data_IF_998471750194
#
_entry.id   IF_998471750194
#
_cell.length_a   1.000
_cell.length_b   1.000
_cell.length_c   1.000
_cell.angle_alpha   90.00
_cell.angle_beta   90.00
_cell.angle_gamma   90.00
#
_symmetry.space_group_name_H-M   'P 1'
#
loop_
_entity.id
_entity.type
_entity.pdbx_description
1 polymer ?
#
# COMPACT_ATOMS: atom_id res chain seq x y z
N UNK A 1 -61.84 8.19 -0.38
CA UNK A 1 -60.65 8.93 -0.58
C UNK A 1 -60.25 9.93 0.63
N UNK A 2 -59.26 9.43 1.70
CA UNK A 2 -59.26 10.24 2.30
C UNK A 2 -58.00 11.29 1.61
N UNK A 3 -57.84 12.68 1.52
CA UNK A 3 -57.37 13.22 0.61
C UNK A 3 -55.93 13.70 1.94
N UNK A 4 -54.64 13.36 1.81
CA UNK A 4 -53.74 13.69 2.72
C UNK A 4 -53.12 14.82 2.85
N UNK A 5 -53.35 15.33 1.47
CA UNK A 5 -53.06 16.99 1.28
C UNK A 5 -53.61 17.77 2.24
N UNK A 6 -55.16 17.76 2.20
CA UNK A 6 -55.69 18.72 3.29
C UNK A 6 -55.32 18.76 4.85
N UNK A 7 -54.91 17.35 5.15
CA UNK A 7 -54.47 17.02 6.80
C UNK A 7 -53.48 17.81 6.61
N UNK A 8 -52.17 17.63 6.24
CA UNK A 8 -51.05 18.27 6.09
C UNK A 8 -51.17 20.06 6.38
N UNK A 9 -52.10 20.64 5.63
CA UNK A 9 -52.07 22.11 5.71
C UNK A 9 -52.48 23.08 6.69
N UNK A 10 -52.78 22.09 7.54
CA UNK A 10 -54.15 22.78 9.06
C UNK A 10 -53.06 22.39 9.76
N UNK A 11 -51.84 22.05 9.88
CA UNK A 11 -50.82 22.31 11.53
C UNK A 11 -50.22 22.61 11.42
N UNK A 12 -48.89 23.26 10.49
CA UNK A 12 -47.73 24.01 10.29
C UNK A 12 -47.89 24.91 10.54
N UNK A 13 -47.30 25.77 11.91
CA UNK A 13 -47.64 27.13 12.10
C UNK A 13 -46.25 28.04 11.30
N UNK A 14 -46.72 27.88 10.15
CA UNK A 14 -45.62 28.91 9.58
C UNK A 14 -44.66 29.60 10.28
N UNK A 15 -44.64 30.23 11.28
CA UNK A 15 -43.89 31.22 12.19
C UNK A 15 -42.53 30.29 12.56
N UNK A 16 -42.62 29.06 12.64
CA UNK A 16 -41.63 28.07 13.18
C UNK A 16 -40.95 27.66 11.81
N UNK A 17 -41.44 27.25 10.39
CA UNK A 17 -40.64 27.26 9.56
C UNK A 17 -39.62 28.00 8.92
N UNK A 18 -39.96 29.29 9.34
CA UNK A 18 -38.32 30.40 8.79
C UNK A 18 -37.52 30.63 9.50
N UNK A 19 -37.60 30.26 10.65
CA UNK A 19 -36.12 30.14 11.43
C UNK A 19 -35.49 28.85 11.24
N UNK A 20 -36.14 27.79 10.99
CA UNK A 20 -35.75 26.40 10.39
C UNK A 20 -34.74 26.44 9.61
N UNK A 21 -35.59 26.91 8.60
CA UNK A 21 -34.64 27.10 7.39
C UNK A 21 -33.39 28.32 7.11
N UNK A 22 -33.82 29.79 7.93
CA UNK A 22 -32.98 30.62 8.49
C UNK A 22 -31.50 29.58 9.03
N UNK A 23 -31.91 28.90 9.93
CA UNK A 23 -30.65 28.46 10.89
C UNK A 23 -29.89 27.14 9.28
N UNK A 24 -30.83 26.37 8.78
CA UNK A 24 -30.11 25.59 7.50
C UNK A 24 -29.25 25.97 6.66
N UNK A 25 -29.87 27.67 6.31
CA UNK A 25 -29.14 28.75 5.41
C UNK A 25 -27.98 28.84 5.76
N UNK A 26 -27.91 29.44 7.37
CA UNK A 26 -26.61 30.13 8.11
C UNK A 26 -25.67 28.55 8.74
N UNK A 27 -25.91 27.24 8.62
CA UNK A 27 -25.26 26.71 8.41
C UNK A 27 -24.47 26.10 7.29
N UNK A 28 -25.33 25.93 6.07
CA UNK A 28 -25.01 25.60 4.92
C UNK A 28 -23.90 26.97 4.34
N UNK A 29 -23.90 28.34 4.57
CA UNK A 29 -23.02 29.32 4.18
C UNK A 29 -21.86 29.48 5.02
N UNK A 30 -21.98 29.03 6.75
CA UNK A 30 -20.91 28.69 7.10
C UNK A 30 -19.64 27.27 6.75
N UNK A 31 -20.48 26.22 6.53
CA UNK A 31 -19.77 25.13 5.72
C UNK A 31 -19.14 25.63 4.31
N UNK A 32 -19.60 26.43 3.62
CA UNK A 32 -19.07 26.54 2.41
C UNK A 32 -18.76 27.66 2.22
N UNK A 33 -18.04 28.76 3.46
CA UNK A 33 -17.11 30.12 3.70
C UNK A 33 -16.06 29.23 4.28
N UNK A 34 -15.42 28.07 4.64
CA UNK A 34 -14.67 27.64 5.30
C UNK A 34 -13.94 26.66 4.58
N UNK A 35 -13.55 26.48 3.34
CA UNK A 35 -12.63 26.27 2.76
C UNK A 35 -10.81 27.22 2.30
N UNK A 36 -10.48 27.02 3.20
CA UNK A 36 -9.08 28.24 2.89
C UNK A 36 -8.43 26.88 2.12
N UNK A 37 -7.86 28.03 0.87
CA UNK A 37 -7.52 26.75 -0.18
C UNK A 37 -5.96 26.28 0.61
N UNK A 38 -6.41 24.78 0.65
CA UNK A 38 -5.00 23.89 1.17
C UNK A 38 -4.04 23.29 0.59
N UNK A 39 -3.73 24.10 -0.90
CA UNK A 39 -2.71 23.71 -1.60
C UNK A 39 -1.48 24.07 -1.54
N UNK A 40 -1.02 24.66 -0.66
CA UNK A 40 0.54 24.96 -0.16
C UNK A 40 1.31 24.63 0.95
N UNK A 41 0.76 23.73 1.60
CA UNK A 41 1.59 22.75 2.49
C UNK A 41 0.94 21.72 3.41
N UNK A 42 1.64 20.02 2.24
CA UNK A 42 1.08 18.97 2.30
C UNK A 42 0.83 18.45 4.04
N UNK A 43 2.05 19.25 5.07
CA UNK A 43 1.81 18.93 7.15
C UNK A 43 0.48 19.29 7.08
N UNK A 44 -0.51 19.63 6.78
CA UNK A 44 -1.82 19.91 7.03
C UNK A 44 -3.04 19.11 6.62
N UNK A 45 -2.17 17.74 5.89
CA UNK A 45 -4.19 17.41 5.01
C UNK A 45 -4.38 16.12 6.27
N UNK A 46 -3.29 16.13 7.16
CA UNK A 46 -3.51 15.31 8.58
C UNK A 46 -3.77 16.03 9.61
N UNK A 47 -5.12 16.66 10.07
CA UNK A 47 -5.59 16.81 11.07
C UNK A 47 -5.21 16.22 12.45
N UNK A 48 -5.14 16.92 13.88
CA UNK A 48 -4.97 16.20 14.79
C UNK A 48 -6.25 15.28 15.13
N UNK A 49 -5.98 14.26 15.22
CA UNK A 49 -6.89 13.07 15.25
C UNK A 49 -7.77 12.63 14.27
N UNK A 50 -7.22 11.24 13.82
CA UNK A 50 -7.76 10.55 12.23
C UNK A 50 -8.88 10.03 12.68
N UNK A 51 -10.30 9.96 11.86
CA UNK A 51 -11.17 8.96 11.96
C UNK A 51 -11.00 7.84 11.44
N UNK A 52 -11.53 6.94 12.30
CA UNK A 52 -11.58 5.65 11.24
C UNK A 52 -12.08 5.59 10.11
N UNK A 53 -13.60 6.53 10.19
CA UNK A 53 -14.37 6.64 8.54
C UNK A 53 -13.43 7.28 7.49
N UNK A 54 -12.71 8.52 7.91
CA UNK A 54 -11.49 8.86 7.43
C UNK A 54 -10.35 8.34 6.58
N UNK A 55 -9.75 6.83 6.96
CA UNK A 55 -9.07 6.07 6.65
C UNK A 55 -9.82 5.21 5.51
N UNK A 56 -11.33 5.23 5.14
CA UNK A 56 -11.35 4.28 4.32
C UNK A 56 -12.49 5.04 3.30
N UNK A 57 -11.92 6.23 3.57
CA UNK A 57 -11.90 7.97 2.16
C UNK A 57 -11.07 9.00 2.12
N UNK A 58 -9.55 8.30 2.56
CA UNK A 58 -8.40 8.81 2.41
C UNK A 58 -8.38 8.92 0.57
N UNK A 59 -7.98 10.61 0.31
CA UNK A 59 -7.88 10.63 -0.59
C UNK A 59 -5.92 10.47 -0.83
N UNK A 60 -5.28 9.74 -2.38
CA UNK A 60 -4.32 9.79 -2.61
C UNK A 60 -3.47 10.86 -2.07
N UNK A 61 -3.55 12.23 -2.19
CA UNK A 61 -2.75 13.01 -1.48
C UNK A 61 -3.16 12.82 0.29
N UNK A 62 -3.68 12.86 0.65
CA UNK A 62 -3.47 12.13 2.54
C UNK A 62 -2.74 11.21 2.69
N UNK A 63 -3.01 9.82 1.67
CA UNK A 63 -2.03 8.68 1.54
C UNK A 63 -0.93 8.83 1.45
N UNK A 64 -0.57 9.43 0.65
CA UNK A 64 0.68 10.24 0.23
C UNK A 64 1.42 10.52 1.37
N UNK A 65 1.05 11.87 2.13
CA UNK A 65 1.00 12.62 3.01
C UNK A 65 1.37 11.25 4.16
N UNK A 66 1.13 10.79 4.87
CA UNK A 66 0.86 9.83 5.66
C UNK A 66 1.82 9.01 5.69
N UNK A 67 2.11 7.92 3.79
CA UNK A 67 3.02 7.36 4.10
C UNK A 67 4.34 8.26 4.00
N UNK A 68 4.42 9.57 3.70
CA UNK A 68 5.63 10.29 3.92
C UNK A 68 6.18 10.03 5.33
N UNK A 69 5.16 10.49 6.51
CA UNK A 69 5.48 10.17 7.94
C UNK A 69 6.08 8.89 8.11
N UNK A 70 5.46 7.98 7.83
CA UNK A 70 5.68 6.29 8.39
C UNK A 70 6.75 6.67 7.49
N UNK A 71 7.39 6.95 6.33
CA UNK A 71 9.10 6.37 5.45
C UNK A 71 10.01 7.53 6.38
N UNK A 72 9.78 8.34 6.86
CA UNK A 72 10.41 9.18 7.81
C UNK A 72 10.88 8.55 8.83
N UNK A 73 9.64 8.07 9.49
CA UNK A 73 9.61 7.44 10.70
C UNK A 73 10.57 5.96 10.78
N UNK A 74 10.61 4.96 9.56
CA UNK A 74 11.46 4.14 9.06
C UNK A 74 12.61 4.70 9.22
N UNK A 75 13.09 5.35 8.00
CA UNK A 75 14.56 5.75 7.74
C UNK A 75 15.14 6.53 9.11
N UNK A 76 14.80 6.92 9.85
CA UNK A 76 15.17 7.75 11.29
C UNK A 76 14.87 6.73 12.11
N UNK A 77 14.66 5.60 12.13
CA UNK A 77 14.22 4.45 13.95
C UNK A 77 14.80 3.36 13.73
N UNK A 78 14.64 2.46 11.92
CA UNK A 78 14.67 1.20 11.49
C UNK A 78 15.76 0.78 10.51
N UNK A 79 15.87 1.52 9.51
CA UNK A 79 16.65 1.15 8.87
C UNK A 79 17.22 2.15 8.16
N UNK A 80 18.75 2.35 7.54
CA UNK A 80 19.76 2.92 7.06
C UNK A 80 19.46 2.81 5.55
N UNK A 81 19.58 3.62 4.24
CA UNK A 81 19.65 3.32 3.25
C UNK A 81 20.81 3.22 2.49
N UNK A 82 20.61 2.05 1.41
CA UNK A 82 22.26 2.05 1.10
C UNK A 82 22.45 2.59 0.22
N UNK A 83 23.77 2.79 0.80
CA UNK A 83 24.65 3.94 -0.21
C UNK A 83 24.99 3.91 -1.73
N UNK A 84 24.46 2.80 -1.77
CA UNK A 84 25.29 2.16 -3.65
C UNK A 84 23.65 3.16 -4.66
N UNK A 85 24.70 3.92 -5.37
CA UNK A 85 23.87 4.71 -5.90
C UNK A 85 23.60 3.70 -7.63
N UNK A 86 24.57 2.83 -7.90
CA UNK A 86 24.21 2.08 -9.18
C UNK A 86 22.57 0.86 -8.50
N UNK A 87 23.03 0.59 -7.49
CA UNK A 87 22.07 -0.75 -6.80
C UNK A 87 20.65 0.18 -6.86
N UNK A 88 20.34 1.39 -6.43
CA UNK A 88 19.22 2.33 -5.91
C UNK A 88 18.58 2.05 -7.34
N UNK A 89 19.31 3.01 -8.31
CA UNK A 89 18.48 2.90 -9.67
C UNK A 89 18.44 2.10 -10.18
N UNK A 90 18.98 0.65 -10.17
CA UNK A 90 18.51 -0.45 -10.67
C UNK A 90 17.24 -0.94 -9.64
N UNK A 91 16.90 -1.15 -8.87
CA UNK A 91 15.93 -1.33 -8.09
C UNK A 91 14.58 0.00 -8.73
N UNK A 92 14.91 0.90 -8.25
CA UNK A 92 14.12 2.29 -9.07
C UNK A 92 13.63 2.10 -10.39
N UNK A 93 14.75 1.53 -11.54
CA UNK A 93 13.86 1.43 -13.10
C UNK A 93 13.11 0.42 -13.47
N UNK A 94 13.67 -1.00 -12.14
CA UNK A 94 12.40 -1.86 -12.07
C UNK A 94 11.06 -1.70 -11.65
N UNK A 95 10.80 -0.91 -10.37
CA UNK A 95 9.63 -0.76 -10.00
C UNK A 95 8.90 1.05 -10.85
N UNK A 96 9.85 1.59 -11.12
CA UNK A 96 8.89 2.15 -12.11
C UNK A 96 8.59 2.01 -12.93
N UNK A 97 8.83 1.25 -13.85
CA UNK A 97 8.02 -0.08 -15.03
C UNK A 97 7.04 -0.61 -14.61
N UNK A 98 7.48 -1.44 -13.23
CA UNK A 98 5.72 -2.34 -12.66
C UNK A 98 5.26 -1.39 -12.54
N UNK A 99 5.07 -0.15 -11.91
CA UNK A 99 4.22 0.71 -11.05
C UNK A 99 3.62 1.74 -12.37
N UNK A 100 4.47 1.65 -13.97
CA UNK A 100 3.27 2.14 -14.93
C UNK A 100 2.87 1.18 -15.40
N UNK A 101 2.39 0.12 -15.12
CA UNK A 101 1.82 -0.62 -15.56
C UNK A 101 1.00 -0.86 -14.32
N UNK A 102 1.05 -0.63 -13.25
CA UNK A 102 -0.36 -0.95 -12.21
C UNK A 102 -1.40 -0.30 -12.60
N UNK A 103 -2.75 -0.29 -11.74
CA UNK A 103 -3.74 0.21 -11.66
C UNK A 103 -4.19 1.47 -10.69
N UNK A 104 -2.91 2.22 -10.55
CA UNK A 104 -2.59 3.33 -9.58
C UNK A 104 -1.02 3.73 -10.46
N UNK A 105 -0.98 3.96 -11.88
CA UNK A 105 -0.13 4.35 -12.12
C UNK A 105 0.45 6.02 -11.58
N UNK A 106 0.13 6.54 -11.50
CA UNK A 106 -0.18 7.99 -10.62
C UNK A 106 0.05 8.28 -9.44
N UNK A 107 0.73 7.50 -8.33
CA UNK A 107 0.71 7.78 -7.80
C UNK A 107 2.37 7.64 -7.43
N UNK A 108 3.04 8.92 -6.58
CA UNK A 108 4.32 8.58 -6.36
C UNK A 108 5.11 7.93 -5.87
N UNK A 109 5.17 6.84 -6.97
CA UNK A 109 6.24 5.32 -6.47
C UNK A 109 7.58 6.14 -5.54
N UNK A 110 7.95 5.75 -4.55
CA UNK A 110 9.27 5.87 -4.31
C UNK A 110 9.59 4.13 -3.99
N UNK A 111 10.59 3.87 -4.61
CA UNK A 111 11.39 2.39 -4.51
C UNK A 111 12.60 2.60 -3.45
N UNK A 112 13.19 2.25 -2.23
CA UNK A 112 14.17 2.07 -2.05
C UNK A 112 15.06 0.83 -1.57
N UNK A 113 16.12 0.71 -1.45
CA UNK A 113 16.97 -0.38 -0.72
C UNK A 113 17.52 0.40 0.61
N UNK A 114 17.63 -0.97 1.19
CA UNK A 114 17.85 -0.46 2.74
C UNK A 114 19.14 -1.52 3.27
N UNK A 115 19.73 -1.06 3.82
CA UNK A 115 20.66 -2.04 4.51
C UNK A 115 20.41 -2.69 5.49
N UNK A 116 19.95 -4.18 5.23
CA UNK A 116 19.70 -5.06 6.07
C UNK A 116 19.33 -6.54 5.49
N UNK A 117 20.81 -7.06 6.28
CA UNK A 117 20.97 -8.71 6.19
C UNK A 117 19.70 -9.68 6.03
N UNK A 118 18.81 -9.10 6.33
CA UNK A 118 16.99 -10.06 6.58
C UNK A 118 16.90 -10.24 4.64
N UNK A 119 16.04 -11.24 4.28
CA UNK A 119 15.76 -11.77 3.35
C UNK A 119 13.73 -10.90 3.41
N UNK A 120 13.81 -9.66 3.18
CA UNK A 120 12.74 -8.79 3.27
C UNK A 120 12.50 -8.14 1.94
N UNK A 121 11.16 -7.80 1.84
CA UNK A 121 10.68 -6.34 1.13
C UNK A 121 9.48 -6.08 1.63
N UNK A 122 9.27 -4.99 1.66
CA UNK A 122 7.64 -4.25 2.29
C UNK A 122 7.17 -2.80 1.85
N UNK A 123 5.66 -3.00 1.65
CA UNK A 123 5.06 -1.68 1.53
C UNK A 123 4.61 -0.87 2.17
N UNK A 124 4.74 0.49 2.36
CA UNK A 124 3.62 1.08 3.18
C UNK A 124 2.76 2.14 2.17
N UNK A 125 1.62 2.45 2.81
CA UNK A 125 0.82 3.60 2.22
C UNK A 125 1.71 4.70 1.13
N UNK A 126 1.07 5.59 0.34
CA UNK A 126 1.35 6.49 -0.56
C UNK A 126 2.39 6.19 -1.02
N UNK A 127 2.80 4.84 -1.92
CA UNK A 127 3.45 4.78 -2.92
C UNK A 127 5.13 4.23 -2.49
N UNK A 128 5.47 3.78 -1.17
CA UNK A 128 6.90 3.59 -0.68
C UNK A 128 7.03 1.88 -0.72
N UNK A 129 7.76 1.66 -1.23
CA UNK A 129 8.58 0.32 -1.35
C UNK A 129 9.87 0.07 -0.77
N UNK A 130 10.18 -0.76 0.03
CA UNK A 130 11.77 -1.03 0.71
C UNK A 130 11.98 -2.64 0.00
N UNK A 131 13.16 -2.46 -0.44
CA UNK A 131 13.82 -3.79 -0.46
C UNK A 131 15.01 -4.09 -0.09
N UNK A 132 15.43 -5.21 0.80
CA UNK A 132 16.55 -5.08 1.84
C UNK A 132 17.62 -5.43 1.07
N UNK A 133 18.77 -5.31 1.58
CA UNK A 133 20.23 -6.02 0.73
C UNK A 133 20.06 -7.32 0.69
N UNK A 134 19.82 -7.62 1.82
CA UNK A 134 19.97 -9.78 2.00
C UNK A 134 18.59 -10.05 1.06
N UNK A 135 17.46 -9.55 0.62
CA UNK A 135 16.80 -10.19 -0.30
C UNK A 135 17.53 -10.37 -1.86
N UNK A 136 17.90 -8.78 -2.36
CA UNK A 136 18.60 -8.39 -3.67
C UNK A 136 19.59 -10.12 -3.68
N UNK A 137 20.44 -10.62 -2.81
CA UNK A 137 21.34 -11.28 -2.64
C UNK A 137 20.68 -12.96 -3.05
N UNK A 138 19.75 -12.51 -2.29
CA UNK A 138 18.84 -14.10 -2.15
C UNK A 138 18.54 -14.17 -3.60
N UNK A 139 18.12 -13.13 -4.57
CA UNK A 139 17.10 -13.43 -5.89
C UNK A 139 18.61 -14.52 -6.55
N UNK A 140 17.79 -15.20 -7.65
CA UNK A 140 18.71 -15.58 -8.48
C UNK A 140 18.78 -14.80 -9.86
N UNK A 141 17.64 -14.23 -9.86
CA UNK A 141 17.33 -13.25 -11.35
C UNK A 141 16.49 -11.73 -11.39
N UNK A 142 16.82 -10.99 -12.46
CA UNK A 142 15.48 -10.15 -12.17
C UNK A 142 14.24 -10.54 -12.48
N UNK A 143 13.59 -11.46 -12.77
CA UNK A 143 12.09 -11.97 -12.88
C UNK A 143 11.53 -12.29 -11.20
N UNK A 144 12.48 -12.61 -10.63
CA UNK A 144 12.00 -13.16 -8.85
C UNK A 144 12.33 -11.40 -8.64
N UNK A 145 13.15 -10.74 -8.63
CA UNK A 145 13.23 -9.45 -8.22
C UNK A 145 11.77 -8.67 -8.51
N UNK A 146 11.42 -8.40 -9.74
CA UNK A 146 10.55 -7.52 -10.44
C UNK A 146 9.32 -8.30 -9.84
N UNK A 147 9.31 -9.68 -9.66
CA UNK A 147 8.00 -10.42 -8.79
C UNK A 147 7.74 -9.71 -7.56
N UNK A 148 8.57 -9.58 -6.41
CA UNK A 148 8.21 -9.38 -5.33
C UNK A 148 8.05 -7.65 -5.17
N UNK A 149 8.49 -6.96 -6.36
CA UNK A 149 8.58 -5.67 -6.44
C UNK A 149 7.07 -5.56 -6.61
N UNK A 150 6.42 -6.50 -7.57
CA UNK A 150 5.31 -6.55 -8.44
C UNK A 150 4.19 -6.84 -7.15
N UNK A 151 4.30 -7.60 -6.39
CA UNK A 151 3.64 -7.81 -5.13
C UNK A 151 3.49 -6.80 -4.32
N UNK A 152 4.62 -6.18 -3.96
CA UNK A 152 4.41 -5.02 -3.17
C UNK A 152 3.72 -3.80 -3.30
N UNK A 153 3.97 -3.78 -4.81
CA UNK A 153 2.96 -2.85 -5.34
C UNK A 153 1.53 -3.25 -5.84
N UNK A 154 0.82 -4.42 -5.49
CA UNK A 154 -0.34 -4.74 -5.30
C UNK A 154 -0.99 -4.48 -4.04
N UNK A 155 -0.37 -4.67 -3.39
CA UNK A 155 -0.13 -4.15 -1.48
C UNK A 155 -0.81 -2.86 -1.32
N UNK A 156 0.10 -1.96 -2.43
CA UNK A 156 -0.54 -0.40 -2.22
C UNK A 156 -1.59 -0.21 -3.64
N UNK A 157 -1.65 -0.87 -4.28
CA UNK A 157 -2.81 -0.84 -5.59
C UNK A 157 -4.17 -1.51 -4.45
N UNK A 158 -4.24 -2.28 -4.08
CA UNK A 158 -5.24 -3.11 -3.21
C UNK A 158 -5.58 -2.16 -1.87
N UNK A 159 -4.70 -1.04 -1.44
CA UNK A 159 -4.57 -0.49 -0.07
C UNK A 159 -4.63 -1.00 1.33
N UNK A 160 -3.86 -2.00 1.04
CA UNK A 160 -3.85 -3.11 2.10
C UNK A 160 -3.27 -2.96 3.54
N UNK A 161 -2.85 -1.64 3.61
CA UNK A 161 -1.91 -1.18 4.63
C UNK A 161 -3.00 0.01 5.43
N UNK A 162 -3.62 0.63 4.04
CA UNK A 162 -5.00 1.38 5.25
C UNK A 162 -6.44 0.46 5.66
N UNK A 163 -6.79 -0.61 4.93
CA UNK A 163 -7.46 -1.65 5.04
C UNK A 163 -7.09 -2.54 6.48
N UNK A 164 -5.87 -2.63 6.71
CA UNK A 164 -5.69 -3.58 7.87
C UNK A 164 -5.48 -2.03 8.79
N UNK A 165 -4.68 -1.32 8.89
CA UNK A 165 -4.60 -0.19 9.91
C UNK A 165 -5.91 -0.10 10.35
N UNK A 166 -6.90 0.14 10.03
CA UNK A 166 -8.32 0.42 10.37
C UNK A 166 -9.04 -0.53 10.90
N UNK A 167 -8.97 -1.98 10.56
CA UNK A 167 -9.28 -3.11 11.34
C UNK A 167 -8.22 -2.96 12.58
N UNK A 168 -7.28 -3.10 12.44
CA UNK A 168 -6.15 -2.90 14.03
C UNK A 168 -6.51 -1.86 15.03
N UNK A 169 -6.85 -0.54 14.52
CA UNK A 169 -7.70 0.33 15.15
C UNK A 169 -9.00 0.08 15.65
N UNK A 170 -9.57 -0.65 15.41
CA UNK A 170 -11.10 -0.99 15.61
C UNK A 170 -10.30 -2.02 16.81
N UNK A 171 -10.01 -3.28 16.18
CA UNK A 171 -9.63 -4.56 17.15
C UNK A 171 -9.37 -3.82 18.82
N UNK A 172 -8.39 -2.78 18.87
CA UNK A 172 -7.78 -2.31 19.69
C UNK A 172 -8.49 -1.23 20.22
N UNK A 173 -10.04 -0.66 20.05
CA UNK A 173 -10.42 0.12 20.56
C UNK A 173 -10.46 1.48 20.62
N UNK A 174 -8.49 1.74 19.77
CA UNK A 174 -8.00 3.49 19.20
C UNK A 174 -9.22 4.47 18.69
N UNK A 175 -10.64 3.67 18.21
CA UNK A 175 -11.63 4.93 17.58
C UNK A 175 -12.26 5.09 18.56
N UNK A 176 -11.78 6.10 19.40
CA UNK A 176 -12.45 7.47 19.85
C UNK A 176 -13.11 8.72 19.55
N UNK A 177 -14.22 9.50 20.28
CA UNK A 177 -14.58 10.42 19.95
C UNK A 177 -13.93 11.61 19.35
N UNK A 178 -12.85 11.87 19.43
CA UNK A 178 -11.41 12.56 19.20
C UNK A 178 -10.70 12.31 18.03
N UNK A 179 -11.00 10.70 17.46
CA UNK A 179 -10.41 10.08 16.53
C UNK A 179 -8.92 9.83 17.05
N UNK A 180 -8.43 9.14 16.59
CA UNK A 180 -6.73 8.29 16.89
C UNK A 180 -5.43 10.18 16.71
N UNK A 181 -4.56 10.08 17.32
CA UNK A 181 -3.65 10.82 17.04
C UNK A 181 -2.40 10.14 16.34
N UNK A 182 -1.76 11.43 15.37
CA UNK A 182 -1.68 11.30 14.26
C UNK A 182 -0.04 10.49 14.41
N UNK A 183 0.55 10.45 15.44
CA UNK A 183 1.54 9.59 16.37
C UNK A 183 1.13 8.44 16.18
N UNK A 184 0.25 7.62 16.65
CA UNK A 184 -0.14 6.58 17.11
C UNK A 184 -0.28 5.79 16.00
N UNK A 185 -1.03 6.80 15.14
CA UNK A 185 -1.15 6.17 13.37
C UNK A 185 0.29 5.82 12.71
N UNK A 186 1.32 6.42 12.67
CA UNK A 186 2.61 6.53 12.34
C UNK A 186 3.08 5.37 12.64
N UNK A 187 3.03 5.37 13.95
CA UNK A 187 3.93 4.20 14.55
C UNK A 187 3.00 2.80 14.46
N UNK A 188 1.37 2.89 14.08
CA UNK A 188 0.92 1.37 13.59
C UNK A 188 1.24 1.16 12.55
N UNK A 189 1.36 2.70 11.19
CA UNK A 189 2.03 2.04 10.23
C UNK A 189 3.52 1.47 9.86
N UNK A 190 4.10 2.07 11.13
CA UNK A 190 5.46 1.21 11.20
C UNK A 190 5.40 -0.90 11.73
N UNK A 191 4.70 -0.31 12.69
CA UNK A 191 4.25 -1.77 12.90
C UNK A 191 3.74 -2.71 12.11
N UNK A 192 2.55 -1.94 11.31
CA UNK A 192 1.90 -3.17 10.01
C UNK A 192 3.06 -3.10 9.16
N UNK A 193 3.88 -2.67 8.82
CA UNK A 193 5.11 -2.80 7.60
C UNK A 193 6.03 -3.85 7.96
N UNK A 194 6.08 -4.03 9.23
CA UNK A 194 7.49 -4.98 9.65
C UNK A 194 7.02 -5.88 10.54
N UNK A 195 6.20 -6.05 11.46
CA UNK A 195 5.31 -7.54 12.06
C UNK A 195 4.13 -7.78 11.92
N UNK A 196 3.46 -6.89 11.35
CA UNK A 196 1.89 -7.85 11.52
C UNK A 196 1.61 -8.29 10.24
N UNK A 197 1.78 -9.61 10.62
CA UNK A 197 1.07 -10.54 9.32
C UNK A 197 -0.03 -9.97 8.38
N UNK A 198 0.28 -10.15 7.12
CA UNK A 198 -1.26 -9.83 5.98
C UNK A 198 -2.28 -10.74 5.94
N UNK A 199 -3.00 -10.85 5.87
CA UNK A 199 -4.34 -11.06 5.99
C UNK A 199 -3.59 -12.08 4.29
N UNK A 200 -4.56 -13.64 4.45
CA UNK A 200 -4.81 -14.77 3.06
C UNK A 200 -5.36 -13.46 1.80
N UNK A 201 -6.23 -13.25 2.24
CA UNK A 201 -7.32 -12.37 1.11
C UNK A 201 -6.15 -11.54 0.55
N UNK A 202 -5.55 -10.69 1.47
CA UNK A 202 -4.44 -9.64 0.96
C UNK A 202 -3.26 -9.93 0.01
N UNK A 203 -2.93 -11.23 0.26
CA UNK A 203 -2.08 -11.54 -0.29
C UNK A 203 -2.41 -12.53 -1.60
N UNK A 204 -3.32 -13.27 -1.45
CA UNK A 204 -4.14 -13.57 -2.86
C UNK A 204 -4.27 -12.13 -4.06
N UNK A 205 -4.49 -10.96 -3.87
CA UNK A 205 -5.29 -10.05 -4.36
C UNK A 205 -3.57 -9.16 -4.39
N UNK A 206 -2.59 -9.33 -3.93
CA UNK A 206 -1.60 -9.27 -4.06
C UNK A 206 -1.00 -9.80 -4.62
N UNK A 207 -0.82 -11.26 -4.87
CA UNK A 207 -0.34 -12.01 -6.02
C UNK A 207 -0.68 -11.78 -7.88
N UNK A 208 -1.87 -11.60 -7.36
CA UNK A 208 -3.22 -11.36 -9.17
C UNK A 208 -2.28 -10.34 -9.36
N UNK A 209 -2.41 -8.95 -8.68
CA UNK A 209 -2.12 -7.80 -9.07
C UNK A 209 -0.60 -7.97 -9.69
N UNK A 210 0.47 -8.45 -8.71
CA UNK A 210 1.39 -8.88 -9.60
C UNK A 210 1.55 -9.61 -10.59
N UNK A 211 1.12 -10.54 -10.96
CA UNK A 211 1.10 -11.05 -12.39
C UNK A 211 0.39 -10.37 -13.26
N UNK A 212 -0.76 -9.98 -12.97
CA UNK A 212 -1.10 -8.91 -14.38
C UNK A 212 -0.50 -7.59 -14.64
N UNK A 213 0.73 -7.27 -13.63
CA UNK A 213 1.62 -6.29 -13.58
C UNK A 213 3.24 -6.52 -14.54
N UNK A 214 3.66 -8.09 -13.83
CA UNK A 214 4.81 -8.70 -14.37
C UNK A 214 4.50 -9.06 -16.68
N UNK A 215 3.38 -9.81 -16.30
CA UNK A 215 2.57 -9.98 -17.39
C UNK A 215 2.59 -8.76 -18.48
N UNK A 216 1.98 -7.48 -18.41
CA UNK A 216 1.90 -6.27 -18.87
C UNK A 216 3.14 -5.43 -19.26
N UNK A 217 4.13 -5.80 -18.13
CA UNK A 217 5.82 -5.28 -18.28
C UNK A 217 6.85 -6.21 -19.46
N UNK A 218 6.00 -7.63 -19.68
CA UNK A 218 7.07 -8.36 -19.98
C UNK A 218 7.96 -9.27 -19.61
N UNK A 219 7.47 -9.09 -17.87
CA UNK A 219 8.89 -9.57 -17.31
C UNK A 219 8.04 -11.40 -17.41
N UNK A 220 8.89 -12.01 -16.95
CA UNK A 220 8.81 -13.61 -16.76
C UNK A 220 7.61 -13.59 -15.42
N UNK A 221 6.24 -13.97 -15.59
CA UNK A 221 5.93 -14.35 -14.13
C UNK A 221 6.09 -15.27 -13.67
N UNK A 222 6.39 -16.05 -13.73
CA UNK A 222 7.86 -17.47 -13.31
C UNK A 222 8.26 -16.92 -12.26
N UNK A 223 9.06 -15.58 -12.03
CA UNK A 223 9.93 -15.04 -11.37
C UNK A 223 9.69 -15.09 -9.79
N UNK A 224 7.90 -14.83 -9.43
CA UNK A 224 7.23 -14.71 -8.15
C UNK A 224 7.15 -16.04 -7.54
N UNK A 225 6.98 -17.26 -8.09
CA UNK A 225 6.55 -18.36 -8.21
C UNK A 225 7.97 -19.25 -7.78
N UNK A 226 8.88 -18.93 -8.59
CA UNK A 226 10.19 -19.15 -8.07
C UNK A 226 10.82 -18.85 -6.91
N UNK A 227 10.34 -17.77 -6.47
CA UNK A 227 10.94 -16.66 -5.66
C UNK A 227 10.61 -17.67 -3.67
N UNK A 228 8.93 -17.98 -4.45
CA UNK A 228 8.25 -18.37 -3.11
C UNK A 228 8.53 -20.03 -3.13
N UNK A 229 9.14 -20.73 -4.14
CA UNK A 229 9.04 -22.17 -4.02
C UNK A 229 10.44 -22.14 -3.47
N UNK A 230 11.51 -21.44 -3.72
CA UNK A 230 12.66 -20.93 -2.63
C UNK A 230 12.65 -20.60 -1.02
N UNK A 231 11.89 -19.83 -1.49
CA UNK A 231 11.64 -19.29 0.74
C UNK A 231 11.00 -20.54 1.04
N UNK A 232 10.15 -21.20 0.97
CA UNK A 232 9.74 -22.68 1.30
C UNK A 232 10.76 -23.80 1.14
N UNK A 233 11.65 -23.78 0.74
CA UNK A 233 12.95 -24.70 0.71
C UNK A 233 13.62 -24.29 1.52
N UNK A 234 13.64 -23.50 2.43
CA UNK A 234 14.64 -22.96 3.25
C UNK A 234 14.49 -23.80 4.89
N UNK A 235 15.33 -24.05 5.40
CA UNK A 235 15.51 -25.07 6.60
C UNK A 235 14.68 -23.54 7.88
N UNK A 236 14.82 -22.80 7.85
CA UNK A 236 13.93 -21.33 8.60
C UNK A 236 13.45 -20.73 7.83
N UNK A 237 12.36 -19.92 8.14
CA UNK A 237 11.29 -18.99 7.46
C UNK A 237 12.13 -17.51 7.31
N UNK A 238 12.43 -17.17 6.11
CA UNK A 238 12.86 -15.64 6.29
C UNK A 238 11.51 -14.72 6.39
N UNK A 239 12.59 -13.43 6.61
CA UNK A 239 11.65 -12.51 7.79
C UNK A 239 10.61 -11.67 6.63
N UNK A 240 10.81 -12.25 5.59
CA UNK A 240 9.37 -12.13 4.08
C UNK A 240 8.16 -13.17 4.52
N UNK A 241 8.31 -14.08 4.92
CA UNK A 241 7.39 -14.44 5.25
C UNK A 241 6.34 -14.62 6.70
N UNK A 242 7.19 -14.25 7.16
CA UNK A 242 6.72 -13.45 8.74
C UNK A 242 5.08 -12.49 8.40
N UNK A 243 5.46 -11.66 7.57
CA UNK A 243 4.56 -10.76 7.02
C UNK A 243 4.01 -11.04 5.79
N UNK A 244 4.13 -11.92 4.83
CA UNK A 244 3.69 -12.70 3.54
C UNK A 244 3.71 -13.77 4.35
N UNK A 245 2.87 -14.32 4.52
CA UNK A 245 2.58 -16.02 4.80
C UNK A 245 2.67 -16.71 3.54
N UNK A 246 3.39 -17.20 2.97
CA UNK A 246 3.49 -18.01 2.08
C UNK A 246 3.26 -19.70 2.07
N UNK A 247 2.11 -19.92 1.15
CA UNK A 247 1.92 -21.25 1.49
C UNK A 247 2.01 -22.12 -0.33
N UNK A 248 2.10 -23.27 -0.40
CA UNK A 248 1.37 -24.53 -1.07
C UNK A 248 0.23 -24.05 -2.33
N UNK A 249 -0.51 -23.86 -1.79
CA UNK A 249 -2.02 -23.23 -2.19
C UNK A 249 -1.82 -21.82 -2.71
N UNK A 250 -0.65 -21.00 -2.13
CA UNK A 250 -0.39 -19.44 -2.97
C UNK A 250 0.26 -19.90 -4.14
N UNK A 251 1.25 -20.54 -4.22
CA UNK A 251 2.11 -21.28 -5.33
C UNK A 251 1.20 -21.73 -6.41
N UNK A 252 0.48 -22.57 -5.89
CA UNK A 252 -0.62 -23.52 -7.08
C UNK A 252 -1.25 -22.31 -7.70
N UNK A 253 -2.07 -21.77 -6.89
CA UNK A 253 -2.96 -20.39 -7.37
C UNK A 253 -2.12 -19.81 -8.30
N UNK A 254 -1.22 -18.85 -8.25
CA UNK A 254 -0.32 -18.18 -9.31
C UNK A 254 0.01 -18.62 -10.34
N UNK A 255 0.13 -20.12 -10.47
CA UNK A 255 0.61 -21.40 -11.73
C UNK A 255 -0.63 -21.00 -12.28
N UNK A 256 -1.53 -21.78 -11.67
CA UNK A 256 -3.00 -21.50 -12.42
C UNK A 256 -3.37 -20.05 -13.19
N UNK A 257 -2.83 -19.10 -12.61
CA UNK A 257 -3.11 -17.68 -13.11
C UNK A 257 -2.43 -17.66 -14.37
N UNK A 258 -0.93 -17.92 -14.25
CA UNK A 258 -0.22 -17.94 -15.21
C UNK A 258 -0.68 -18.17 -17.01
N UNK A 259 -1.15 -17.49 -17.83
CA UNK A 259 -1.26 -18.31 -19.02
C UNK A 259 -0.95 -19.49 -19.39
N UNK A 260 -1.01 -20.02 -19.98
CA UNK A 260 -0.40 -21.19 -20.62
C UNK A 260 0.64 -21.29 -21.86
N UNK A 261 1.70 -21.72 -21.64
CA UNK A 261 2.81 -21.30 -22.58
C UNK A 261 3.54 -19.88 -22.01
N UNK A 262 3.10 -19.29 -20.97
CA UNK A 262 3.76 -17.83 -20.81
C UNK A 262 4.78 -18.18 -19.80
N UNK A 263 4.71 -19.27 -18.30
CA UNK A 263 5.46 -18.96 -17.64
C UNK A 263 6.92 -18.94 -17.70
N UNK A 264 7.53 -19.81 -18.80
CA UNK A 264 9.19 -19.63 -18.89
C UNK A 264 9.75 -18.23 -20.08
N UNK A 265 8.40 -17.93 -20.12
CA UNK A 265 8.80 -16.68 -21.63
C UNK A 265 8.89 -15.16 -20.73
N UNK A 266 9.16 -14.02 -21.49
CA UNK A 266 9.30 -12.87 -21.06
C UNK A 266 10.59 -12.54 -20.36
N UNK A 267 10.86 -11.43 -19.94
CA UNK A 267 12.59 -10.77 -19.22
C UNK A 267 12.88 -11.13 -18.40
N UNK A 268 14.03 -10.96 -17.77
CA UNK A 268 14.30 -10.97 -16.46
C UNK A 268 14.66 -12.36 -15.95
N UNK A 269 14.85 -12.89 -16.72
CA UNK A 269 15.61 -14.94 -16.04
C UNK A 269 16.67 -15.02 -16.70
N UNK A 270 18.02 -14.00 -16.60
CA UNK A 270 18.96 -14.26 -17.05
C UNK A 270 19.51 -13.95 -15.15
N UNK A 271 20.34 -15.36 -15.09
CA UNK A 271 20.80 -15.24 -13.78
C UNK A 271 21.94 -14.52 -14.00
N UNK A 272 23.09 -14.35 -15.02
CA UNK A 272 24.50 -13.87 -14.67
C UNK A 272 24.43 -12.47 -15.26
N UNK A 273 23.23 -11.82 -15.48
CA UNK A 273 22.80 -10.26 -15.82
C UNK A 273 22.55 -9.85 -14.66
N UNK A 274 21.92 -10.59 -14.03
CA UNK A 274 21.16 -10.20 -12.44
C UNK A 274 22.61 -10.44 -11.38
N UNK A 275 23.35 -11.21 -11.62
CA UNK A 275 24.54 -10.86 -10.61
C UNK A 275 25.52 -10.08 -11.28
N UNK A 276 25.59 -9.57 -12.00
CA UNK A 276 26.58 -8.68 -13.10
C UNK A 276 25.60 -7.07 -11.85
N UNK A 277 24.42 -7.15 -12.49
CA UNK A 277 24.09 -6.02 -11.75
C UNK A 277 24.10 -5.97 -10.12
N UNK A 278 23.86 -6.48 -9.64
CA UNK A 278 24.10 -6.70 -8.14
C UNK A 278 25.39 -6.69 -7.96
N UNK A 279 26.51 -7.07 -8.58
CA UNK A 279 28.11 -7.14 -8.17
C UNK A 279 28.51 -6.72 -7.37
N UNK A 280 27.65 -5.16 -6.56
CA UNK A 280 28.56 -4.41 -5.66
C UNK A 280 27.64 -4.73 -3.92
N UNK A 281 27.17 -5.53 -4.43
CA UNK A 281 26.24 -6.20 -2.85
C UNK A 281 27.10 -7.29 -2.93
N UNK A 282 27.81 -8.23 -3.52
CA UNK A 282 28.35 -9.22 -3.47
C UNK A 282 30.06 -9.23 -2.72
#
# INVERSE_FOLDING_TARGET
>A
MFNLYAWISHRVNRRWIYPIISAILAIALVVSSSYPSLAKNPRRLIGPGLEVLQLSTMSDAQEVALGQQINQQLLSSQFRRYGNTQINTYVREIGDRLAAQSDRPNLPYTFQVVQDDSINAFATMGGFVYVTTGLLQAMDNEAQLAGVIGHEIGHIVYKHSIRQMREVIIARGLAGAAGVDSNIVVQLGVELALRLPRSRQHEYEADRGALDILINTGYSPRGLVQFFEKLLGKPSPPTFLSTHPASSDRIAALEQMIPPGQANQGMGLNEPAYRERIRPLL
#
